data_IF_454907591060
#
_entry.id   IF_454907591060
#
_cell.length_a   1.000
_cell.length_b   1.000
_cell.length_c   1.000
_cell.angle_alpha   90.00
_cell.angle_beta   90.00
_cell.angle_gamma   90.00
#
_symmetry.space_group_name_H-M   'P 1'
#
loop_
_entity.id
_entity.type
_entity.pdbx_description
1 polymer ?
#
# COMPACT_ATOMS: atom_id res chain seq x y z
N UNK A 1 -12.52 -3.80 -11.08
CA UNK A 1 -12.88 -4.56 -9.72
C UNK A 1 -13.11 -4.15 -8.32
N UNK A 2 -14.41 -4.38 -7.87
CA UNK A 2 -14.13 -3.84 -6.20
C UNK A 2 -13.71 -4.89 -5.49
N UNK A 3 -12.62 -3.77 -4.42
CA UNK A 3 -12.36 -4.09 -3.58
C UNK A 3 -13.11 -3.66 -1.82
N UNK A 4 -12.92 -4.68 -1.67
CA UNK A 4 -13.51 -4.68 0.17
C UNK A 4 -12.66 -4.32 0.90
N UNK A 5 -12.72 -3.56 1.50
CA UNK A 5 -11.73 -2.41 2.33
C UNK A 5 -11.71 -3.33 3.94
N UNK A 6 -10.46 -3.99 4.26
CA UNK A 6 -9.67 -4.66 5.22
C UNK A 6 -10.00 -3.84 6.58
N UNK A 7 -9.99 -4.27 7.91
CA UNK A 7 -9.69 -3.90 9.06
C UNK A 7 -8.28 -3.30 9.15
N UNK A 8 -7.20 -3.71 8.41
CA UNK A 8 -5.81 -3.02 8.02
C UNK A 8 -5.92 -1.83 7.22
N UNK A 9 -6.51 -1.77 5.75
CA UNK A 9 -6.80 -0.33 4.78
C UNK A 9 -7.75 0.73 5.53
N UNK A 10 -8.16 -0.12 6.78
CA UNK A 10 -9.27 1.49 7.25
C UNK A 10 -8.47 2.63 7.62
N UNK A 11 -9.04 3.67 6.65
CA UNK A 11 -8.49 5.37 7.33
C UNK A 11 -8.01 5.77 8.51
N UNK A 12 -8.53 5.28 9.22
CA UNK A 12 -8.38 5.36 11.00
C UNK A 12 -6.88 4.76 11.48
N UNK A 13 -6.50 3.86 10.43
CA UNK A 13 -5.11 3.58 10.95
C UNK A 13 -4.09 4.30 10.61
N UNK A 14 -4.49 5.11 10.05
CA UNK A 14 -3.17 6.11 9.54
C UNK A 14 -3.68 7.29 9.96
N UNK A 15 -3.36 7.88 11.46
CA UNK A 15 -3.63 9.30 11.64
C UNK A 15 -2.49 10.50 11.20
N UNK A 16 -2.74 11.18 11.16
CA UNK A 16 -1.73 12.24 10.79
C UNK A 16 -0.99 12.19 9.56
N UNK A 17 -1.57 10.99 8.28
CA UNK A 17 -0.89 11.03 7.26
C UNK A 17 -2.00 11.08 6.18
N UNK A 18 -1.43 11.07 4.75
CA UNK A 18 -2.00 11.05 3.36
C UNK A 18 -3.15 9.79 3.48
N UNK A 19 -4.20 9.84 3.30
CA UNK A 19 -5.28 9.21 3.18
C UNK A 19 -6.60 9.25 2.16
N UNK A 20 -6.86 8.53 1.79
CA UNK A 20 -8.27 8.32 0.83
C UNK A 20 -9.75 8.64 1.81
N UNK A 21 -9.45 8.33 3.19
CA UNK A 21 -10.65 8.24 3.95
C UNK A 21 -11.90 7.08 3.87
N UNK A 22 -10.94 5.86 3.38
CA UNK A 22 -11.92 4.56 3.02
C UNK A 22 -12.47 3.96 4.20
N UNK A 23 -13.62 3.58 4.64
CA UNK A 23 -14.18 3.07 5.71
C UNK A 23 -13.86 1.13 5.50
N UNK A 24 -13.75 0.52 6.38
CA UNK A 24 -14.10 -0.51 6.60
C UNK A 24 -15.09 -1.37 6.44
N UNK A 25 -15.11 -2.37 5.65
CA UNK A 25 -16.47 -3.03 5.30
C UNK A 25 -17.32 -2.52 4.07
N UNK A 26 -16.53 -1.74 3.56
CA UNK A 26 -17.03 -0.87 2.22
C UNK A 26 -16.30 -1.29 1.30
N UNK A 27 -16.78 -1.00 -0.49
CA UNK A 27 -16.19 -1.53 -1.35
C UNK A 27 -16.08 -0.43 -2.14
N UNK A 28 -14.78 -0.35 -2.79
CA UNK A 28 -14.50 0.90 -3.70
C UNK A 28 -13.86 -0.08 -4.54
N UNK A 29 -13.89 1.43 -5.79
CA UNK A 29 -13.34 0.86 -7.24
C UNK A 29 -11.88 0.68 -6.92
N UNK A 30 -11.24 -0.43 -7.80
CA UNK A 30 -9.82 -0.29 -7.93
C UNK A 30 -9.27 1.05 -8.56
N UNK A 31 -9.70 1.36 -9.40
CA UNK A 31 -9.65 2.74 -10.11
C UNK A 31 -9.31 3.79 -9.35
N UNK A 32 -10.19 3.88 -8.23
CA UNK A 32 -10.12 4.73 -7.65
C UNK A 32 -9.26 4.80 -6.35
N UNK A 33 -9.12 3.89 -5.98
CA UNK A 33 -7.90 3.21 -5.00
C UNK A 33 -6.74 3.85 -5.87
N UNK A 34 -6.57 3.43 -6.95
CA UNK A 34 -5.59 3.79 -7.79
C UNK A 34 -4.88 4.94 -8.08
N UNK A 35 -6.30 5.95 -8.02
CA UNK A 35 -6.03 7.45 -7.95
C UNK A 35 -5.61 8.17 -7.27
N UNK A 36 -6.15 7.66 -5.71
CA UNK A 36 -6.21 8.23 -3.87
C UNK A 36 -4.40 7.70 -4.13
N UNK A 37 -3.81 7.04 -4.41
CA UNK A 37 -2.27 6.84 -3.93
C UNK A 37 -1.69 7.28 -5.17
N UNK A 38 -2.05 7.34 -6.67
CA UNK A 38 -1.38 8.19 -7.35
C UNK A 38 -0.87 9.75 -6.72
N UNK A 39 -2.22 10.12 -6.84
CA UNK A 39 -2.55 12.01 -6.26
C UNK A 39 -2.36 12.11 -4.82
N UNK A 40 -2.76 11.52 -3.89
CA UNK A 40 -2.78 12.02 -3.00
C UNK A 40 -1.95 10.95 -2.47
N UNK A 41 -1.12 9.93 -2.61
CA UNK A 41 0.10 9.22 -2.01
C UNK A 41 -0.92 8.34 -0.70
N UNK A 42 -2.68 8.06 -0.84
CA UNK A 42 -3.40 7.47 0.57
C UNK A 42 -2.56 6.20 0.79
N UNK A 43 -2.32 6.35 2.17
CA UNK A 43 -1.74 5.44 2.71
C UNK A 43 -2.48 4.14 2.89
N UNK A 44 -3.97 4.13 3.19
CA UNK A 44 -5.05 3.38 3.36
C UNK A 44 -5.34 2.89 2.04
N UNK A 45 -5.36 3.33 0.70
CA UNK A 45 -5.40 2.84 -0.56
C UNK A 45 -4.19 1.87 -1.12
N UNK A 46 -3.19 2.38 -0.58
CA UNK A 46 -2.05 1.84 -0.87
C UNK A 46 -2.16 0.37 -0.10
N UNK A 47 -2.56 -0.16 1.26
CA UNK A 47 -2.56 -1.41 2.25
C UNK A 47 -3.76 -1.78 1.29
N UNK A 48 -4.93 -1.59 0.90
CA UNK A 48 -6.17 -1.51 0.18
C UNK A 48 -5.79 -2.64 -1.11
N UNK A 49 -4.90 -1.60 -1.99
CA UNK A 49 -4.39 -2.43 -3.52
C UNK A 49 -3.32 -3.38 -2.75
N UNK A 50 -2.08 -3.64 -2.06
CA UNK A 50 -1.79 -4.28 -1.77
C UNK A 50 -1.76 -5.99 -1.26
N UNK A 51 -3.72 -6.16 -0.38
CA UNK A 51 -4.29 -6.95 0.16
C UNK A 51 -4.95 -7.29 -0.92
N UNK A 52 -5.05 -6.28 -1.76
CA UNK A 52 -5.82 -6.87 -3.24
C UNK A 52 -5.66 -7.73 -4.28
N UNK A 53 -4.22 -7.14 -4.34
CA UNK A 53 -3.12 -7.93 -5.85
C UNK A 53 -2.16 -8.97 -5.55
N UNK A 54 -1.83 -9.12 -3.93
CA UNK A 54 -0.98 -10.08 -3.49
C UNK A 54 -1.47 -10.89 -2.29
N UNK A 55 -2.79 -10.53 -1.46
CA UNK A 55 -3.63 -11.28 -0.37
C UNK A 55 -3.23 -10.84 0.98
N UNK A 56 -1.90 -10.15 0.56
CA UNK A 56 -1.55 -9.83 2.16
C UNK A 56 -0.70 -8.81 1.91
N UNK A 57 -0.21 -7.57 2.54
CA UNK A 57 0.76 -6.55 2.63
C UNK A 57 2.04 -6.97 2.49
N UNK A 58 2.66 -8.27 3.31
CA UNK A 58 3.68 -8.94 2.97
C UNK A 58 4.00 -9.70 2.19
N UNK A 59 3.47 -10.01 1.43
CA UNK A 59 2.90 -11.07 -0.06
C UNK A 59 3.66 -9.28 -0.97
N UNK A 60 2.64 -8.30 -0.79
CA UNK A 60 2.95 -7.48 -1.68
C UNK A 60 4.10 -6.42 -1.18
N UNK A 61 4.73 -6.71 -0.29
CA UNK A 61 5.99 -6.31 0.19
C UNK A 61 7.63 -6.85 -0.60
N UNK A 62 6.89 -8.54 -0.94
CA UNK A 62 7.83 -9.60 -1.52
C UNK A 62 8.09 -8.67 -2.75
N UNK A 63 6.50 -8.60 -3.34
CA UNK A 63 6.56 -8.36 -4.67
C UNK A 63 7.63 -7.05 -5.05
N UNK A 64 7.18 -5.77 -4.06
CA UNK A 64 7.97 -4.72 -4.18
C UNK A 64 9.69 -5.18 -4.00
N UNK A 65 10.18 -5.89 -3.70
CA UNK A 65 11.48 -6.52 -3.09
C UNK A 65 11.78 -7.23 -4.25
N UNK A 66 11.10 -8.07 -4.84
CA UNK A 66 11.59 -8.86 -5.95
C UNK A 66 11.49 -8.14 -7.64
N UNK A 67 10.60 -6.69 -7.43
CA UNK A 67 10.89 -5.84 -8.17
C UNK A 67 12.18 -4.91 -8.62
N UNK A 68 12.51 -4.71 -7.01
CA UNK A 68 13.65 -4.39 -6.58
C UNK A 68 15.20 -5.12 -7.33
N UNK A 69 14.89 -6.25 -6.93
CA UNK A 69 15.97 -6.95 -7.21
C UNK A 69 16.08 -7.23 -9.06
N UNK A 70 14.85 -7.43 -9.35
CA UNK A 70 15.23 -7.60 -10.63
C UNK A 70 15.81 -6.21 -11.73
N UNK A 71 15.62 -5.51 -11.18
CA UNK A 71 15.60 -3.74 -11.20
C UNK A 71 17.35 -3.46 -11.12
N UNK A 72 17.87 -4.42 -10.43
CA UNK A 72 19.24 -4.61 -9.70
C UNK A 72 19.57 -2.92 -8.89
N UNK A 73 18.36 -3.20 -8.13
CA UNK A 73 18.22 -1.48 -7.13
C UNK A 73 18.92 -2.28 -5.60
N UNK A 74 20.75 -2.57 -5.60
CA UNK A 74 20.70 -3.00 -4.15
C UNK A 74 20.95 -2.37 -3.45
N UNK A 75 20.38 -0.93 -3.65
CA UNK A 75 20.37 0.12 -2.19
C UNK A 75 18.99 -0.08 -1.73
N UNK A 76 18.09 -0.27 -2.61
CA UNK A 76 16.47 -0.17 -1.68
C UNK A 76 15.86 -1.74 -1.42
N UNK A 77 15.19 -1.24 -0.25
CA UNK A 77 14.21 -2.49 0.35
C UNK A 77 12.75 -1.38 0.60
N UNK A 78 12.05 -2.40 0.76
CA UNK A 78 10.99 -2.09 0.95
C UNK A 78 10.00 -2.64 2.18
N UNK A 79 9.36 -2.61 3.10
CA UNK A 79 9.11 -3.47 4.42
C UNK A 79 7.86 -2.94 4.71
N UNK A 80 6.83 -2.00 3.80
CA UNK A 80 5.41 -1.85 4.05
C UNK A 80 5.22 -1.17 2.64
N UNK A 81 3.45 -1.27 2.32
CA UNK A 81 3.16 -0.66 1.13
C UNK A 81 3.13 1.40 0.67
N UNK A 82 3.04 1.70 1.59
CA UNK A 82 2.72 3.21 1.73
C UNK A 82 3.75 3.97 2.11
N UNK A 83 4.78 3.16 2.27
CA UNK A 83 6.43 4.19 3.05
C UNK A 83 6.34 5.03 4.02
N UNK A 84 5.28 4.71 4.86
CA UNK A 84 5.92 4.87 6.47
C UNK A 84 7.29 4.28 6.99
N UNK A 85 7.74 4.98 7.95
CA UNK A 85 9.11 4.57 8.54
C UNK A 85 8.75 3.57 9.10
N UNK A 86 9.72 2.47 8.94
CA UNK A 86 9.91 1.32 9.27
C UNK A 86 11.39 0.59 9.33
N UNK A 87 11.67 0.36 10.06
CA UNK A 87 13.11 -0.37 10.61
C UNK A 87 13.21 -1.72 8.92
N UNK A 88 14.46 -1.25 8.56
CA UNK A 88 14.80 -1.62 7.28
C UNK A 88 14.04 -1.25 5.67
N UNK A 89 12.89 -0.21 5.75
CA UNK A 89 12.73 0.17 4.57
C UNK A 89 14.00 1.50 4.25
N UNK A 90 14.35 1.35 3.36
CA UNK A 90 15.40 2.21 2.80
C UNK A 90 15.32 2.63 0.83
N UNK A 91 15.97 3.40 0.68
CA UNK A 91 16.26 3.34 -0.87
C UNK A 91 17.57 4.78 -1.04
N UNK A 92 18.57 4.50 -2.14
CA UNK A 92 19.03 5.12 -2.26
C UNK A 92 19.03 6.18 -3.87
#
# INVERSE_FOLDING_TARGET
DEVVISRNAWAKNFPDSSKMFIEVNTSVSLSDLYRGLIVQSGNDASVAIAEHVAGSESGFVSLMNSWAAKLELSNTAFTNPHGLDSDGLYST
#
